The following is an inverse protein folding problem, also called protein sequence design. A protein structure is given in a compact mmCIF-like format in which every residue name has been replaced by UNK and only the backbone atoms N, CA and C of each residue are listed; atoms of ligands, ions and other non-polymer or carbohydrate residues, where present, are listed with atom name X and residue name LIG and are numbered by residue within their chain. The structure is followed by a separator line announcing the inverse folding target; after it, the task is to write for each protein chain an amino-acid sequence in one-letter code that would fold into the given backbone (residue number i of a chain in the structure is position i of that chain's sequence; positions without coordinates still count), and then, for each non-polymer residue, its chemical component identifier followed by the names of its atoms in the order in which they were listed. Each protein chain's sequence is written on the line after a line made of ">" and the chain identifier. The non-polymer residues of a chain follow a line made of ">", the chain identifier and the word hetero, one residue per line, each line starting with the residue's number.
data_IF_066006560243
#
_entry.id   IF_066006560243
#
_cell.length_a   1.000
_cell.length_b   1.000
_cell.length_c   1.000
_cell.angle_alpha   90.00
_cell.angle_beta   90.00
_cell.angle_gamma   90.00
#
_symmetry.space_group_name_H-M   'P 1'
#
loop_
_entity.id
_entity.type
_entity.pdbx_description
1 polymer ?
#
# COMPACT_ATOMS: atom_id res chain seq x y z
N UNK A 1 2.24 5.50 4.76
CA UNK A 1 1.82 4.07 4.47
C UNK A 1 1.83 3.30 2.99
N UNK A 2 2.71 2.88 2.23
CA UNK A 2 2.80 2.59 0.99
C UNK A 2 1.58 1.77 0.74
N UNK A 3 0.61 1.91 -0.40
CA UNK A 3 -0.31 1.14 -1.20
C UNK A 3 0.71 0.61 -2.33
N UNK A 4 0.30 -0.38 -1.90
CA UNK A 4 0.43 -1.83 -3.48
C UNK A 4 -0.17 -1.13 -4.62
N UNK A 5 -0.11 -0.84 -6.02
CA UNK A 5 -0.48 -1.24 -7.17
C UNK A 5 -0.40 -3.12 -7.20
N UNK A 6 -1.50 -3.21 -7.45
CA UNK A 6 -1.42 -4.48 -7.97
C UNK A 6 -2.20 -4.82 -9.57
N UNK A 7 -0.77 -5.58 -9.99
CA UNK A 7 -1.16 -6.18 -11.06
C UNK A 7 -1.46 -8.03 -10.56
N UNK A 8 -1.29 -8.94 -9.78
CA UNK A 8 -0.78 -10.17 -9.77
C UNK A 8 -1.45 -10.78 -8.23
N UNK A 9 -1.48 -9.93 -7.48
CA UNK A 9 -1.57 -10.08 -5.57
C UNK A 9 -2.87 -9.54 -4.61
N UNK A 10 -3.89 -10.38 -4.78
CA UNK A 10 -5.30 -9.69 -4.35
C UNK A 10 -5.36 -10.27 -3.07
N UNK A 11 -4.37 -10.66 -2.33
CA UNK A 11 -4.61 -10.94 -0.62
C UNK A 11 -4.42 -9.70 -0.02
N UNK A 12 -3.80 -8.85 -0.58
CA UNK A 12 -3.64 -7.80 1.15
C UNK A 12 -4.66 -6.49 0.26
N UNK A 13 -5.12 -5.66 -0.36
CA UNK A 13 -5.53 -4.65 -1.02
C UNK A 13 -6.89 -4.28 -0.07
N UNK A 14 -7.91 -5.21 0.30
CA UNK A 14 -9.04 -4.74 0.79
C UNK A 14 -8.14 -4.23 2.30
N UNK A 15 -8.18 -4.77 2.96
CA UNK A 15 -8.17 -4.25 4.46
C UNK A 15 -7.29 -3.34 4.45
N UNK A 16 -5.78 -3.56 3.91
CA UNK A 16 -4.78 -2.37 3.91
C UNK A 16 -5.43 -1.25 3.71
N UNK A 17 -6.73 -1.26 2.20
CA UNK A 17 -7.02 -0.02 1.89
C UNK A 17 -8.09 0.71 2.60
N UNK A 18 -8.97 -0.19 3.32
CA UNK A 18 -9.18 0.11 4.49
C UNK A 18 -9.19 1.04 5.86
N UNK A 19 -7.76 -0.01 5.88
CA UNK A 19 -6.87 1.39 7.25
C UNK A 19 -6.04 2.72 6.47
N UNK A 20 -5.63 2.14 5.21
CA UNK A 20 -4.63 3.42 4.97
C UNK A 20 -5.61 4.40 4.17
N UNK A 21 -6.95 4.63 3.58
CA UNK A 21 -7.85 5.36 4.05
C UNK A 21 -8.80 6.05 4.89
N UNK A 22 -8.66 4.86 6.30
CA UNK A 22 -9.80 5.36 7.38
C UNK A 22 -8.13 6.58 8.15
N UNK A 23 -7.35 6.11 7.93
CA UNK A 23 -6.21 6.82 8.66
C UNK A 23 -5.74 7.92 8.05
N UNK A 24 -6.10 7.91 6.51
CA UNK A 24 -5.84 9.23 5.78
C UNK A 24 -7.14 10.22 6.06
N UNK A 25 -8.14 9.84 5.90
CA UNK A 25 -9.46 10.67 5.76
C UNK A 25 -9.48 11.45 7.38
N UNK A 26 -8.54 10.67 8.54
CA UNK A 26 -8.68 11.37 10.13
C UNK A 26 -7.34 12.06 9.78
N UNK A 27 -6.39 12.46 9.09
CA UNK A 27 -5.58 13.54 8.80
C UNK A 27 -4.47 12.26 9.63
N UNK A 28 -4.03 10.94 10.36
CA UNK A 28 -3.33 10.30 10.68
C UNK A 28 -2.11 9.89 10.55
N UNK A 29 -2.60 9.84 8.69
CA UNK A 29 -1.46 9.34 8.45
C UNK A 29 -1.17 10.00 6.60
N UNK A 30 -0.04 10.22 6.11
CA UNK A 30 0.60 10.56 4.42
C UNK A 30 0.34 9.44 3.73
N UNK A 31 0.00 9.37 2.74
CA UNK A 31 -0.13 8.15 1.90
C UNK A 31 0.83 8.42 0.73
N UNK A 32 1.40 7.42 0.19
CA UNK A 32 2.61 7.60 -0.72
C UNK A 32 2.68 6.66 -1.35
N UNK A 33 2.86 6.64 -2.76
CA UNK A 33 2.62 5.95 -3.67
C UNK A 33 1.86 5.99 -5.35
N UNK A 34 1.29 4.81 -5.61
CA UNK A 34 -0.40 5.15 -6.40
C UNK A 34 -1.26 4.71 -5.97
N UNK A 35 -2.58 5.03 -7.00
CA UNK A 35 -3.26 4.75 -6.61
C UNK A 35 -4.05 3.17 -6.83
N UNK A 36 -4.68 2.97 -5.21
CA UNK A 36 -4.91 1.43 -4.82
C UNK A 36 -6.18 0.81 -6.32
N UNK A 37 -6.23 -0.47 -5.60
CA UNK A 37 -7.17 -1.26 -6.63
C UNK A 37 -8.97 -0.81 -6.40
N UNK A 38 -8.71 -0.81 -4.77
CA UNK A 38 -10.53 -0.13 -4.83
C UNK A 38 -11.29 -1.18 -4.44
N UNK A 39 -10.48 -2.54 -3.96
CA UNK A 39 -11.43 -3.76 -3.38
C UNK A 39 -12.25 -3.28 -2.30
N UNK A 40 -13.08 -2.89 -2.11
CA UNK A 40 -13.86 -1.88 -1.03
C UNK A 40 -15.31 -2.59 -0.69
N UNK A 41 -15.80 -3.72 -1.19
CA UNK A 41 -17.33 -4.76 -1.43
C UNK A 41 -16.53 -6.03 -0.42
N UNK A 42 -18.22 -5.93 0.62
CA UNK A 42 -17.72 -7.47 1.67
C UNK A 42 -18.77 -8.13 -0.24
N UNK A 43 -18.02 -9.49 0.26
CA UNK A 43 -18.86 -10.59 -0.12
C UNK A 43 -19.12 -11.63 0.58
N UNK A 44 -20.45 -11.89 0.59
CA UNK A 44 -21.44 -13.49 1.00
C UNK A 44 -21.36 -14.61 0.66
N UNK A 45 -21.33 -15.72 0.77
CA UNK A 45 -21.26 -16.88 0.24
C UNK A 45 -22.31 -17.35 0.46
N UNK A 46 -23.31 -17.49 -0.45
CA UNK A 46 -24.44 -18.61 -0.09
C UNK A 46 -24.19 -20.51 -0.46
N UNK A 47 -24.40 -20.97 0.37
CA UNK A 47 -24.30 -22.75 -0.02
C UNK A 47 -25.58 -22.73 -0.47
N UNK A 48 -25.66 -23.37 -1.63
CA UNK A 48 -26.98 -23.63 -2.77
C UNK A 48 -26.93 -25.58 -2.43
N UNK A 49 -27.92 -26.02 -2.92
CA UNK A 49 -28.28 -27.94 -3.38
C UNK A 49 -27.23 -28.17 -4.29
N UNK A 50 -26.88 -29.28 -4.09
CA UNK A 50 -26.01 -30.16 -5.22
C UNK A 50 -24.58 -29.58 -4.77
N UNK A 51 -24.04 -29.11 -3.91
CA UNK A 51 -22.71 -29.15 -3.92
C UNK A 51 -22.32 -27.51 -4.50
N UNK A 52 -23.41 -26.60 -4.58
CA UNK A 52 -23.45 -25.41 -5.63
C UNK A 52 -22.85 -24.46 -4.45
N UNK A 53 -22.41 -23.43 -4.60
CA UNK A 53 -21.99 -22.15 -4.17
C UNK A 53 -22.82 -20.70 -5.08
N UNK A 54 -22.79 -19.81 -3.94
CA UNK A 54 -23.08 -18.26 -4.83
C UNK A 54 -22.19 -17.27 -3.88
N UNK A 55 -21.95 -16.67 -4.60
CA UNK A 55 -21.14 -15.48 -4.03
C UNK A 55 -22.16 -14.19 -5.00
N UNK A 56 -22.40 -13.35 -3.73
CA UNK A 56 -22.80 -12.24 -4.04
C UNK A 56 -22.21 -11.16 -3.29
N UNK A 57 -22.03 -9.84 -3.81
CA UNK A 57 -21.58 -8.50 -3.17
C UNK A 57 -22.61 -8.09 -2.35
N UNK A 58 -22.16 -7.85 -1.25
CA UNK A 58 -24.18 -7.52 0.46
C UNK A 58 -23.68 -6.36 0.44
N UNK A 59 -22.33 -5.68 0.52
CA UNK A 59 -21.82 -4.57 1.41
C UNK A 59 -21.01 -3.52 0.50
N UNK A 60 -20.66 -2.62 0.61
CA UNK A 60 -19.66 -1.84 0.28
C UNK A 60 -19.06 -1.58 1.65
N UNK A 61 -17.61 -0.86 1.93
CA UNK A 61 -17.48 0.02 2.82
C UNK A 61 -17.09 1.36 2.40
N UNK A 62 -17.14 2.19 3.36
CA UNK A 62 -17.31 3.83 3.34
C UNK A 62 -16.07 3.94 4.36
N UNK A 63 -14.96 4.82 3.93
CA UNK A 63 -14.27 5.83 4.72
C UNK A 63 -15.26 6.90 6.01
N UNK A 64 -14.45 6.97 6.98
CA UNK A 64 -15.39 8.48 7.92
C UNK A 64 -15.62 9.25 6.98
N UNK A 65 -15.13 9.70 6.18
CA UNK A 65 -16.04 10.86 4.95
C UNK A 65 -16.82 10.58 4.23
N UNK A 66 -17.12 9.16 4.54
CA UNK A 66 -18.40 8.54 3.75
C UNK A 66 -18.50 8.51 1.90
N UNK A 67 -17.08 8.48 1.52
CA UNK A 67 -16.51 7.99 0.65
C UNK A 67 -16.31 6.63 0.64
N UNK A 68 -16.41 5.82 -0.52
CA UNK A 68 -16.59 4.48 -0.96
C UNK A 68 -15.05 4.34 -1.92
N UNK A 69 -14.19 3.25 -1.49
CA UNK A 69 -13.13 2.73 -2.14
C UNK A 69 -13.46 2.33 -2.74
N UNK A 70 -14.71 1.31 -3.09
CA UNK A 70 -15.06 0.52 -4.17
C UNK A 70 -15.16 0.67 -5.33
N UNK A 71 -13.62 0.30 -6.61
CA UNK A 71 -13.69 0.29 -7.66
C UNK A 71 -12.96 1.87 -7.91
N UNK A 72 -12.69 2.29 -6.83
CA UNK A 72 -11.97 3.84 -7.29
C UNK A 72 -10.41 3.47 -6.00
N UNK A 73 -10.90 3.17 -5.19
CA UNK A 73 -9.39 2.79 -4.30
C UNK A 73 -9.27 4.18 -3.46
N UNK A 74 -8.05 3.65 -3.05
CA UNK A 74 -7.42 4.60 -2.14
C UNK A 74 -6.32 5.89 -3.20
N UNK A 75 -6.74 6.75 -3.13
CA UNK A 75 -5.70 8.20 -3.94
C UNK A 75 -4.23 8.30 -2.90
N UNK A 76 -3.69 8.17 -3.39
CA UNK A 76 -2.21 8.77 -2.69
C UNK A 76 -2.12 10.20 -2.24
N UNK A 77 -1.70 11.00 -1.01
CA UNK A 77 -1.57 12.37 -1.02
C UNK A 77 -0.27 12.60 -1.74
N UNK A 78 0.78 11.60 -2.18
CA UNK A 78 1.97 12.20 -3.03
C UNK A 78 1.64 10.83 -3.81
N UNK A 79 2.03 11.06 -5.32
CA UNK A 79 2.48 10.05 -5.95
C UNK A 79 3.35 9.67 -6.37
N UNK A 80 4.12 8.50 -6.29
CA UNK A 80 5.20 7.98 -6.66
C UNK A 80 5.01 6.77 -7.35
N UNK A 81 5.19 6.61 -9.05
CA UNK A 81 5.10 5.75 -9.94
C UNK A 81 6.49 4.71 -9.53
N UNK A 82 6.02 3.75 -9.78
CA UNK A 82 6.75 2.54 -10.03
C UNK A 82 6.62 1.92 -10.85
N UNK A 83 7.24 1.04 -12.06
CA UNK A 83 6.77 0.43 -12.71
C UNK A 83 6.87 -1.00 -12.06
N UNK A 84 6.32 -2.22 -12.64
CA UNK A 84 6.05 -3.19 -12.15
C UNK A 84 7.05 -4.31 -11.98
N UNK A 85 8.11 -4.35 -12.92
CA UNK A 85 9.57 -4.43 -12.89
C UNK A 85 9.96 -3.95 -11.56
N UNK A 86 10.40 -2.76 -11.26
CA UNK A 86 11.11 -2.13 -10.03
C UNK A 86 10.35 -2.68 -8.91
N UNK A 87 9.22 -2.68 -9.09
CA UNK A 87 8.35 -2.70 -8.10
C UNK A 87 8.79 -4.32 -7.15
N UNK A 88 8.72 -5.38 -8.12
CA UNK A 88 9.31 -6.48 -7.96
C UNK A 88 10.44 -6.91 -7.08
N UNK A 89 11.64 -6.10 -7.98
CA UNK A 89 13.11 -6.11 -7.86
C UNK A 89 13.17 -5.49 -6.14
N UNK A 90 12.67 -4.56 -6.19
CA UNK A 90 12.51 -3.45 -4.66
C UNK A 90 11.70 -4.31 -3.52
N UNK A 91 10.60 -5.20 -3.85
CA UNK A 91 10.38 -6.30 -2.90
C UNK A 91 11.41 -6.85 -2.56
N UNK A 92 11.77 -8.09 -3.47
CA UNK A 92 13.05 -8.88 -3.37
C UNK A 92 13.90 -8.29 -2.71
N UNK A 93 14.25 -6.75 -3.03
CA UNK A 93 15.32 -6.55 -2.17
C UNK A 93 15.27 -5.86 -1.00
N UNK A 94 14.39 -5.42 -0.73
CA UNK A 94 13.67 -5.49 0.98
C UNK A 94 13.41 -6.06 1.72
N UNK A 95 13.01 -7.88 1.43
CA UNK A 95 12.96 -9.00 1.69
C UNK A 95 13.80 -9.17 2.45
N UNK A 96 14.62 -9.39 1.68
CA UNK A 96 16.21 -9.97 1.66
C UNK A 96 17.76 -9.18 2.00
N UNK A 97 16.77 -7.42 2.69
CA UNK A 97 18.06 -6.85 2.97
C UNK A 97 18.52 -7.22 4.91
N UNK A 98 20.07 -7.53 4.27
CA UNK A 98 20.88 -7.94 5.18
C UNK A 98 21.44 -9.42 5.62
N UNK A 99 19.79 -9.86 5.00
CA UNK A 99 20.42 -11.62 4.63
C UNK A 99 21.55 -12.38 3.53
N UNK A 100 21.81 -10.99 2.37
CA UNK A 100 22.94 -11.72 1.41
C UNK A 100 23.52 -10.66 1.50
N UNK A 101 25.15 -10.54 1.03
CA UNK A 101 25.52 -9.51 0.15
C UNK A 101 25.23 -9.38 -1.22
N UNK A 102 25.38 -8.05 -1.58
CA UNK A 102 25.10 -7.59 -2.77
C UNK A 102 25.11 -8.49 -3.63
N UNK A 103 26.65 -8.77 -3.64
CA UNK A 103 27.40 -10.15 -5.56
C UNK A 103 26.00 -11.14 -5.16
N UNK A 104 25.74 -11.45 -3.64
CA UNK A 104 25.07 -13.02 -3.53
C UNK A 104 24.00 -12.70 -3.56
N UNK A 105 23.14 -11.84 -3.48
CA UNK A 105 21.55 -11.27 -4.13
C UNK A 105 21.83 -11.51 -5.34
N UNK A 106 22.59 -10.98 -6.75
CA UNK A 106 23.13 -10.59 -7.45
C UNK A 106 23.27 -11.55 -8.17
N UNK A 107 23.91 -12.76 -7.64
CA UNK A 107 24.01 -14.34 -7.99
C UNK A 107 22.63 -15.03 -8.05
N UNK A 108 21.66 -14.55 -7.31
CA UNK A 108 20.48 -15.83 -6.55
C UNK A 108 19.39 -15.15 -7.64
N UNK A 109 18.94 -13.82 -7.32
CA UNK A 109 18.29 -13.20 -8.25
C UNK A 109 18.22 -12.86 -9.48
N UNK A 110 19.63 -12.89 -10.19
CA UNK A 110 19.98 -12.11 -11.30
C UNK A 110 19.84 -10.25 -11.69
N UNK A 111 20.05 -10.04 -10.78
CA UNK A 111 19.75 -8.42 -11.18
C UNK A 111 20.18 -7.66 -9.39
N UNK A 112 21.03 -6.70 -9.15
CA UNK A 112 21.25 -6.01 -8.09
C UNK A 112 20.18 -6.00 -7.27
N UNK A 113 20.77 -5.40 -5.96
CA UNK A 113 19.56 -5.14 -5.04
C UNK A 113 19.31 -3.39 -5.45
N UNK A 114 18.38 -3.12 -5.59
CA UNK A 114 17.67 -2.05 -5.91
C UNK A 114 17.09 -1.45 -4.74
N UNK A 115 16.24 0.29 -4.68
CA UNK A 115 15.96 1.15 -3.47
C UNK A 115 14.17 1.08 -4.33
N UNK A 116 13.64 1.31 -3.11
CA UNK A 116 12.56 1.38 -3.33
C UNK A 116 11.80 2.93 -3.20
N UNK A 117 11.84 3.33 -4.13
CA UNK A 117 11.48 5.11 -4.20
C UNK A 117 10.44 5.39 -3.65
N UNK A 118 9.37 4.83 -3.28
CA UNK A 118 8.25 4.57 -2.66
C UNK A 118 8.00 5.06 -1.30
N UNK A 119 9.24 3.96 -0.80
CA UNK A 119 9.38 3.83 0.23
C UNK A 119 10.71 5.46 1.12
N UNK A 120 11.78 5.14 -0.11
CA UNK A 120 12.43 6.73 0.21
C UNK A 120 11.78 7.81 0.52
N UNK A 121 10.80 8.02 -0.56
CA UNK A 121 9.87 9.14 -0.84
C UNK A 121 8.99 9.43 0.59
N UNK A 122 8.46 7.94 0.83
CA UNK A 122 7.65 7.99 2.58
C UNK A 122 8.66 8.63 3.44
N UNK A 123 10.16 7.71 3.78
CA UNK A 123 10.83 8.53 5.00
C UNK A 123 11.23 10.13 4.71
N UNK A 124 11.32 10.40 3.38
CA UNK A 124 11.30 11.75 3.24
C UNK A 124 10.59 13.11 3.57
N UNK A 125 9.01 12.13 3.65
CA UNK A 125 7.63 13.24 4.17
C UNK A 125 8.04 13.07 5.60
N UNK A 126 8.38 11.41 6.11
CA UNK A 126 8.18 11.90 8.17
C UNK A 126 9.47 12.78 8.26
N UNK A 127 10.36 12.84 7.55
CA UNK A 127 11.92 13.36 8.22
C UNK A 127 11.56 14.89 8.03
N UNK A 128 10.77 15.46 7.06
CA UNK A 128 10.50 17.00 6.83
C UNK A 128 9.47 17.19 7.88
N UNK A 129 8.34 16.22 8.31
CA UNK A 129 7.11 16.50 8.99
C UNK A 129 7.96 16.47 10.63
N UNK A 130 9.01 15.82 10.64
CA UNK A 130 9.77 15.86 12.25
C UNK A 130 10.40 17.26 12.40
N UNK A 131 11.02 17.83 11.38
CA UNK A 131 12.03 18.94 11.13
C UNK A 131 10.61 20.18 11.48
N UNK A 132 9.54 20.07 11.46
CA UNK A 132 8.83 20.79 11.18
C UNK A 132 8.10 21.43 12.33
N UNK A 133 7.85 20.12 12.94
CA UNK A 133 7.44 19.88 14.25
C UNK A 133 8.89 20.63 15.45
N UNK A 134 9.96 20.00 15.47
CA UNK A 134 11.18 20.38 16.60
C UNK A 134 11.20 21.93 16.13
N UNK A 135 10.58 22.87 14.66
CA UNK A 135 11.08 24.06 14.76
C UNK A 135 9.75 24.68 15.74
N UNK A 136 8.55 24.01 15.51
CA UNK A 136 7.40 24.71 16.13
C UNK A 136 7.76 25.02 17.72
N UNK A 137 8.47 23.61 18.36
CA UNK A 137 8.13 23.35 19.77
C UNK A 137 9.54 24.18 20.45
N UNK A 138 10.48 25.18 20.11
CA UNK A 138 10.98 25.73 20.59
C UNK A 138 10.23 27.08 21.65
N UNK A 139 10.31 27.16 22.62
CA UNK A 139 9.40 28.26 23.37
C UNK A 139 10.87 29.32 23.70
N UNK A 140 10.78 30.27 22.89
CA UNK A 140 11.43 31.60 23.28
C UNK A 140 11.64 31.78 25.52
#
# INVERSE_FOLDING_TARGET
>A
MGLQRTGENFGGASASEILAGALKAHGLATVVGEQSVGKGTVQTVYNLRDDAGMVLTTAKYYLPDGTTIAGTGVEPDLVVEMPGETYSQARLSLLHRGSFSAERFEKTFGFAPVKDPQLDAAVDVLLKKEASLTKAGSPD
#
